data_IF_872050287579
#
_entry.id   IF_872050287579
#
_cell.length_a   1.000
_cell.length_b   1.000
_cell.length_c   1.000
_cell.angle_alpha   90.00
_cell.angle_beta   90.00
_cell.angle_gamma   90.00
#
_symmetry.space_group_name_H-M   'P 1'
#
loop_
_entity.id
_entity.type
_entity.pdbx_description
1 polymer ?
#
# COMPACT_ATOMS: atom_id res chain seq x y z
N UNK A 1 33.30 -1.97 42.21
CA UNK A 1 34.07 -0.49 41.64
C UNK A 1 35.33 -0.95 40.32
N UNK A 2 35.12 -1.42 39.99
CA UNK A 2 35.97 -1.74 38.91
C UNK A 2 36.57 -0.70 38.23
N UNK A 3 38.61 -0.98 38.69
CA UNK A 3 39.67 0.19 38.56
C UNK A 3 39.52 -0.24 37.41
N UNK A 4 39.11 0.48 36.34
CA UNK A 4 39.21 0.53 34.89
C UNK A 4 41.27 1.20 34.94
N UNK A 5 42.19 0.69 33.97
CA UNK A 5 43.05 1.24 33.58
C UNK A 5 42.97 3.02 32.91
N UNK A 6 43.67 3.59 33.77
CA UNK A 6 43.57 4.89 33.22
C UNK A 6 44.34 5.44 31.69
N UNK A 7 45.16 4.55 31.68
CA UNK A 7 45.69 4.58 29.77
C UNK A 7 44.44 3.73 28.96
N UNK A 8 44.20 2.69 29.63
CA UNK A 8 43.14 2.55 28.57
C UNK A 8 41.69 3.37 28.39
N UNK A 9 41.27 3.70 29.49
CA UNK A 9 40.45 5.16 29.49
C UNK A 9 40.75 6.31 28.37
N UNK A 10 41.93 6.69 28.97
CA UNK A 10 42.09 7.36 28.02
C UNK A 10 41.86 7.15 26.79
N UNK A 11 42.85 6.04 26.45
CA UNK A 11 43.24 5.74 24.57
C UNK A 11 41.10 5.10 23.91
N UNK A 12 40.57 4.60 24.84
CA UNK A 12 39.12 4.90 24.26
C UNK A 12 38.37 5.88 24.11
N UNK A 13 38.74 7.27 25.27
CA UNK A 13 38.28 7.99 24.74
C UNK A 13 38.86 9.09 23.33
N UNK A 14 39.90 8.99 23.29
CA UNK A 14 40.30 8.99 22.34
C UNK A 14 40.01 8.80 21.14
N UNK A 15 39.37 7.50 20.87
CA UNK A 15 38.73 6.67 19.74
C UNK A 15 37.64 6.88 19.77
N UNK A 16 37.08 7.21 21.29
CA UNK A 16 35.48 7.92 20.84
C UNK A 16 35.37 9.23 20.29
N UNK A 17 36.42 10.26 20.14
CA UNK A 17 36.16 11.56 19.51
C UNK A 17 36.57 11.69 18.52
N UNK A 18 37.24 10.52 17.92
CA UNK A 18 37.37 10.21 16.68
C UNK A 18 36.16 10.17 16.01
N UNK A 19 35.49 8.92 16.77
CA UNK A 19 34.26 8.44 16.06
C UNK A 19 33.07 9.53 15.63
N UNK A 20 33.36 10.46 17.07
CA UNK A 20 32.16 11.46 17.40
C UNK A 20 32.65 12.72 16.26
N UNK A 21 33.51 12.63 15.64
CA UNK A 21 34.46 13.22 14.83
C UNK A 21 33.81 12.95 13.41
N UNK A 22 33.98 11.65 13.09
CA UNK A 22 33.49 10.90 12.29
C UNK A 22 31.85 11.06 11.70
N UNK A 23 31.13 10.76 12.57
CA UNK A 23 29.43 11.42 13.12
C UNK A 23 29.47 12.60 12.54
N UNK A 24 29.85 13.12 12.58
CA UNK A 24 30.01 15.01 12.66
C UNK A 24 30.51 15.26 11.30
N UNK A 25 31.38 14.65 10.27
CA UNK A 25 31.76 14.83 8.92
C UNK A 25 30.10 14.09 8.18
N UNK A 26 29.63 12.96 8.40
CA UNK A 26 28.52 12.46 8.12
C UNK A 26 27.36 13.21 8.23
N UNK A 27 26.95 13.66 9.06
CA UNK A 27 25.78 14.75 8.90
C UNK A 27 26.40 16.18 8.05
N UNK A 28 27.32 16.59 7.68
CA UNK A 28 27.77 17.31 6.96
C UNK A 28 27.26 16.64 5.58
N UNK A 29 28.01 15.63 5.16
CA UNK A 29 27.62 14.70 4.04
C UNK A 29 26.09 14.53 3.52
N UNK A 30 25.43 14.24 4.61
CA UNK A 30 24.06 14.35 4.50
C UNK A 30 23.60 15.32 4.07
N UNK A 31 23.41 16.37 4.57
CA UNK A 31 23.34 18.16 4.70
C UNK A 31 23.26 18.33 2.88
N UNK A 32 24.81 17.83 2.85
CA UNK A 32 25.48 18.43 1.56
C UNK A 32 24.04 17.23 0.45
N UNK A 33 24.13 16.50 0.31
CA UNK A 33 23.46 15.34 -0.49
C UNK A 33 22.01 16.19 -0.48
N UNK A 34 21.55 16.18 1.02
CA UNK A 34 19.84 16.94 0.79
C UNK A 34 19.56 18.26 -0.31
N UNK A 35 20.73 18.74 -0.14
CA UNK A 35 20.84 19.85 -0.88
C UNK A 35 20.92 19.86 -2.82
N UNK A 36 21.87 18.56 -3.14
CA UNK A 36 21.47 18.09 -3.98
C UNK A 36 20.43 17.36 -4.54
N UNK A 37 19.74 16.98 -3.99
CA UNK A 37 18.35 15.59 -3.95
C UNK A 37 17.27 16.90 -4.33
N UNK A 38 17.29 17.95 -3.24
CA UNK A 38 16.35 18.81 -3.68
C UNK A 38 16.20 19.18 -5.12
N UNK A 39 17.45 20.04 -5.25
CA UNK A 39 17.68 20.74 -6.86
C UNK A 39 17.28 20.19 -7.82
N UNK A 40 17.55 18.09 -7.65
CA UNK A 40 17.17 17.06 -8.80
C UNK A 40 15.56 16.84 -8.59
N UNK A 41 14.85 17.09 -7.52
CA UNK A 41 13.54 17.59 -7.25
C UNK A 41 12.93 18.52 -8.17
N UNK A 42 13.50 19.54 -7.88
CA UNK A 42 12.62 20.74 -8.65
C UNK A 42 12.37 20.94 -9.99
N UNK A 43 14.25 19.98 -10.46
CA UNK A 43 14.63 20.02 -12.18
C UNK A 43 13.64 18.48 -13.03
N UNK A 44 13.29 18.14 -11.84
CA UNK A 44 12.89 16.42 -12.48
C UNK A 44 11.31 17.28 -12.25
N UNK A 45 10.64 17.67 -11.52
CA UNK A 45 9.16 18.71 -11.33
C UNK A 45 8.96 19.74 -12.34
N UNK A 46 10.27 20.59 -12.77
CA UNK A 46 9.90 21.29 -14.22
C UNK A 46 9.37 20.98 -15.09
N UNK A 47 9.86 19.13 -15.42
CA UNK A 47 9.91 18.60 -16.58
C UNK A 47 9.00 17.56 -16.45
N UNK A 48 7.93 17.27 -15.31
CA UNK A 48 7.05 16.36 -15.29
C UNK A 48 7.89 14.70 -14.87
N UNK A 49 8.99 14.52 -14.98
CA UNK A 49 9.94 13.27 -14.80
C UNK A 49 9.49 12.34 -13.07
N UNK A 50 9.10 11.36 -13.40
CA UNK A 50 8.55 10.98 -11.96
C UNK A 50 9.91 11.35 -11.12
N UNK A 51 9.52 11.12 -9.80
CA UNK A 51 10.01 11.11 -8.70
C UNK A 51 11.03 10.13 -8.11
N UNK A 52 10.31 8.92 -8.83
CA UNK A 52 11.25 7.55 -8.27
C UNK A 52 11.36 6.83 -10.01
N UNK A 53 12.63 6.52 -9.94
CA UNK A 53 13.07 6.17 -10.91
C UNK A 53 13.73 5.03 -10.53
N UNK A 54 13.01 3.55 -10.75
CA UNK A 54 13.70 2.24 -10.62
C UNK A 54 14.84 1.84 -11.29
N UNK A 55 15.02 1.80 -12.18
CA UNK A 55 16.68 1.73 -13.22
C UNK A 55 17.72 2.50 -12.64
N UNK A 56 17.37 3.85 -12.22
CA UNK A 56 18.25 4.68 -11.71
C UNK A 56 19.19 4.02 -9.95
N UNK A 57 17.67 3.81 -9.29
CA UNK A 57 18.14 3.23 -7.72
C UNK A 57 18.58 1.85 -7.96
N UNK A 58 18.51 1.12 -8.86
CA UNK A 58 18.88 -0.38 -8.54
C UNK A 58 20.21 -0.31 -9.72
N UNK A 59 20.97 0.39 -10.40
CA UNK A 59 22.28 0.63 -11.24
C UNK A 59 23.07 1.49 -9.66
N UNK A 60 22.34 2.74 -8.99
CA UNK A 60 22.95 2.93 -7.33
C UNK A 60 23.70 1.96 -7.04
N UNK A 61 22.39 1.23 -6.36
CA UNK A 61 22.89 0.07 -5.13
C UNK A 61 23.96 -0.69 -5.87
N UNK A 62 23.87 -1.33 -7.09
CA UNK A 62 24.57 -2.22 -8.07
C UNK A 62 26.09 -1.58 -7.33
N UNK A 63 26.45 -0.43 -8.04
CA UNK A 63 27.57 0.01 -7.64
C UNK A 63 28.03 0.76 -6.21
N UNK A 64 27.23 0.76 -5.37
CA UNK A 64 27.51 1.17 -4.32
C UNK A 64 27.91 -0.03 -3.55
N UNK A 65 27.33 -1.03 -3.35
CA UNK A 65 27.53 -2.61 -3.19
C UNK A 65 28.64 -2.83 -3.15
N UNK A 66 29.12 -2.97 -4.46
CA UNK A 66 30.46 -2.98 -5.42
C UNK A 66 31.48 -2.28 -4.30
N UNK A 67 31.48 -0.85 -4.51
CA UNK A 67 32.38 -0.04 -3.22
C UNK A 67 32.70 -0.48 -1.85
N UNK A 68 31.26 -0.91 -1.53
CA UNK A 68 31.58 -1.11 -0.04
C UNK A 68 32.22 -1.95 -0.15
N UNK A 69 32.37 -3.58 -0.88
CA UNK A 69 33.15 -4.84 -1.19
C UNK A 69 34.46 -4.31 -1.45
N UNK A 70 34.44 -3.76 -1.78
CA UNK A 70 36.24 -3.16 -2.33
C UNK A 70 37.03 -2.35 -0.92
N UNK A 71 36.00 -1.92 -0.12
CA UNK A 71 36.63 -0.85 0.49
C UNK A 71 36.36 -1.89 2.24
N UNK A 72 35.99 -3.04 2.20
CA UNK A 72 36.03 -3.85 3.39
C UNK A 72 34.46 -3.49 3.84
N UNK A 73 33.45 -2.94 3.54
CA UNK A 73 32.50 -3.08 4.05
C UNK A 73 31.39 -3.23 4.02
N UNK A 74 30.27 -3.71 4.61
CA UNK A 74 28.90 -4.96 4.07
C UNK A 74 28.31 -3.83 3.18
N UNK A 75 27.87 -4.79 2.18
CA UNK A 75 27.46 -4.19 1.34
C UNK A 75 26.17 -3.90 1.36
N UNK A 76 25.40 -4.40 2.34
CA UNK A 76 24.14 -4.63 2.74
C UNK A 76 23.60 -3.00 4.22
N UNK A 77 25.28 -2.52 4.65
CA UNK A 77 24.65 -1.59 5.52
C UNK A 77 24.88 -0.48 4.28
N UNK A 78 25.72 -0.12 3.15
CA UNK A 78 25.43 0.89 2.50
C UNK A 78 24.23 1.15 1.49
N UNK A 79 23.74 -0.10 1.29
CA UNK A 79 22.12 -0.27 0.80
C UNK A 79 21.54 0.25 1.51
N UNK A 80 21.63 -0.18 3.29
CA UNK A 80 20.53 0.43 3.92
C UNK A 80 19.96 2.08 4.09
N UNK A 81 21.60 2.42 4.42
CA UNK A 81 21.86 3.94 4.22
C UNK A 81 20.96 4.71 3.38
N UNK A 82 21.67 4.27 1.95
CA UNK A 82 20.93 4.76 0.84
C UNK A 82 19.75 4.75 0.25
N UNK A 83 19.16 3.49 0.91
CA UNK A 83 17.77 3.12 1.43
C UNK A 83 16.69 4.20 1.80
N UNK A 84 17.55 4.34 3.42
CA UNK A 84 17.15 5.29 4.42
C UNK A 84 16.96 6.96 3.53
N UNK A 85 18.22 7.35 3.27
CA UNK A 85 18.31 8.40 2.76
C UNK A 85 17.58 8.97 1.59
N UNK A 86 17.39 7.76 0.69
CA UNK A 86 16.48 8.14 -0.48
C UNK A 86 14.86 8.27 -0.22
N UNK A 87 14.24 7.33 0.77
CA UNK A 87 13.06 7.70 1.41
C UNK A 87 12.97 8.84 2.16
N UNK A 88 13.90 9.44 2.76
CA UNK A 88 13.61 10.83 3.61
C UNK A 88 13.65 11.88 2.11
N UNK A 89 14.57 12.05 1.14
CA UNK A 89 14.86 12.86 -0.23
C UNK A 89 12.97 12.93 -0.56
N UNK A 90 12.55 11.30 -0.32
CA UNK A 90 10.94 11.96 -1.41
C UNK A 90 10.09 12.24 -0.56
N UNK A 91 10.25 12.25 1.17
CA UNK A 91 9.29 12.42 2.12
C UNK A 91 9.82 14.45 1.83
N UNK A 92 10.76 14.90 1.67
CA UNK A 92 10.96 16.12 2.01
C UNK A 92 10.78 16.42 0.42
N UNK A 93 11.15 15.89 -0.93
CA UNK A 93 10.17 16.56 -2.00
C UNK A 93 8.80 16.94 -2.31
N UNK A 94 7.75 15.85 -1.77
CA UNK A 94 6.38 15.83 -1.54
C UNK A 94 6.39 16.96 -0.66
N UNK A 95 7.25 17.71 -0.01
CA UNK A 95 6.91 18.63 0.70
C UNK A 95 6.88 20.11 0.11
N UNK A 96 7.34 19.96 -1.13
CA UNK A 96 7.58 21.27 -2.19
C UNK A 96 6.26 20.95 -3.04
N UNK A 97 5.57 20.13 -3.20
CA UNK A 97 4.53 20.24 -3.98
C UNK A 97 4.72 19.02 -5.31
N UNK A 98 3.37 18.70 -5.97
CA UNK A 98 4.03 18.07 -7.10
C UNK A 98 3.22 18.77 -8.64
N UNK A 99 3.60 18.09 -9.31
CA UNK A 99 3.61 18.84 -10.47
C UNK A 99 1.85 18.82 -10.59
N UNK A 100 1.23 19.58 -11.13
CA UNK A 100 0.65 19.95 -12.01
C UNK A 100 0.19 18.92 -13.29
N UNK A 101 -0.02 17.59 -13.62
CA UNK A 101 -0.11 16.92 -15.08
C UNK A 101 -0.94 18.10 -16.33
N UNK A 102 -2.52 18.48 -16.02
CA UNK A 102 -3.41 18.78 -16.01
C UNK A 102 -3.97 20.43 -15.58
N UNK A 103 -2.83 21.64 -16.16
CA UNK A 103 -3.38 22.74 -15.64
C UNK A 103 -4.73 23.13 -15.64
N UNK A 104 -5.60 22.52 -17.44
CA UNK A 104 -6.32 23.25 -17.69
C UNK A 104 -7.97 22.60 -16.95
N UNK A 105 -7.89 21.27 -16.47
CA UNK A 105 -8.55 20.70 -15.07
C UNK A 105 -8.60 21.45 -14.04
N UNK A 106 -10.70 21.94 -14.29
CA UNK A 106 -11.08 23.21 -13.40
C UNK A 106 -11.11 22.56 -12.22
N UNK A 107 -11.62 21.66 -11.91
CA UNK A 107 -11.94 21.18 -10.75
C UNK A 107 -12.04 19.96 -10.59
N UNK A 108 -11.51 19.11 -9.43
CA UNK A 108 -11.78 18.07 -9.01
C UNK A 108 -12.43 17.65 -7.71
N UNK A 109 -13.37 17.15 -7.86
CA UNK A 109 -14.73 16.55 -6.63
C UNK A 109 -14.37 15.14 -5.89
N UNK A 110 -14.27 15.08 -4.43
CA UNK A 110 -14.22 14.10 -4.08
C UNK A 110 -15.11 13.64 -3.18
N UNK A 111 -16.05 12.83 -3.65
CA UNK A 111 -17.62 12.84 -2.94
C UNK A 111 -16.81 11.33 -1.88
N UNK A 112 -17.51 12.26 -0.56
CA UNK A 112 -16.83 11.37 0.73
C UNK A 112 -15.50 11.82 0.85
N UNK A 113 -15.15 12.98 0.69
CA UNK A 113 -13.51 13.20 0.33
C UNK A 113 -13.12 13.66 1.94
N UNK A 114 -13.70 13.38 2.91
CA UNK A 114 -12.98 13.68 4.50
C UNK A 114 -13.39 12.26 5.46
N UNK A 115 -13.47 11.28 4.25
CA UNK A 115 -13.30 9.65 4.28
C UNK A 115 -11.62 9.59 4.13
N UNK A 116 -11.34 8.37 5.11
CA UNK A 116 -9.89 8.10 5.16
C UNK A 116 -9.48 7.92 3.99
N UNK A 117 -9.95 7.25 2.98
CA UNK A 117 -8.92 7.09 1.45
C UNK A 117 -9.27 8.48 0.81
N UNK A 118 -10.64 8.69 1.27
CA UNK A 118 -10.75 10.17 0.15
C UNK A 118 -10.23 11.32 0.38
N UNK A 119 -9.70 11.57 1.95
CA UNK A 119 -8.87 12.91 2.57
C UNK A 119 -7.87 12.84 1.80
N UNK A 120 -6.99 11.13 1.63
CA UNK A 120 -5.61 11.16 1.25
C UNK A 120 -5.32 11.52 -0.34
N UNK A 121 -6.43 11.34 -1.01
CA UNK A 121 -6.67 12.10 -2.65
C UNK A 121 -6.94 13.39 -3.05
N UNK A 122 -7.72 14.46 -1.78
CA UNK A 122 -8.16 15.03 -1.57
C UNK A 122 -6.64 16.26 -1.20
N UNK A 123 -5.77 15.53 -1.04
CA UNK A 123 -4.45 16.19 -0.34
C UNK A 123 -3.73 16.01 -1.02
N UNK A 124 -3.22 15.06 -1.98
CA UNK A 124 -2.66 14.64 -2.89
C UNK A 124 -2.93 15.86 -4.29
N UNK A 125 -4.18 15.83 -4.37
CA UNK A 125 -4.84 16.70 -5.06
C UNK A 125 -4.34 18.58 -5.16
N UNK A 126 -4.61 18.85 -4.16
CA UNK A 126 -4.00 19.86 -3.53
C UNK A 126 -2.34 20.34 -3.21
N UNK A 127 -1.79 19.23 -2.86
CA UNK A 127 -0.39 19.67 -3.00
C UNK A 127 0.24 19.47 -4.92
N UNK A 128 -1.13 18.95 -5.64
CA UNK A 128 -0.65 19.06 -7.37
C UNK A 128 -1.41 20.65 -7.54
N UNK A 129 -1.69 21.28 -6.88
CA UNK A 129 -2.09 22.62 -7.21
C UNK A 129 -3.83 23.12 -8.07
N UNK A 130 -4.82 21.85 -7.70
CA UNK A 130 -5.81 21.80 -8.17
C UNK A 130 -6.91 22.38 -7.13
N UNK A 131 -7.88 22.69 -7.56
CA UNK A 131 -9.04 23.30 -7.12
C UNK A 131 -9.57 21.77 -6.30
N UNK A 132 -10.13 21.51 -5.37
CA UNK A 132 -10.80 20.41 -4.65
C UNK A 132 -11.90 20.60 -4.09
N UNK A 133 -13.04 20.08 -4.37
CA UNK A 133 -14.32 20.08 -3.62
C UNK A 133 -14.50 19.04 -2.77
N UNK A 134 -15.51 18.74 -1.83
CA UNK A 134 -15.83 17.83 -1.64
C UNK A 134 -17.73 17.60 -1.28
N UNK A 135 -17.74 16.44 -1.29
CA UNK A 135 -19.82 16.30 -1.07
C UNK A 135 -18.87 15.26 0.20
N UNK A 136 -20.01 15.62 1.19
CA UNK A 136 -20.46 14.86 2.45
C UNK A 136 -21.85 14.30 2.20
N UNK A 137 -22.69 13.85 3.29
CA UNK A 137 -24.34 13.33 3.38
C UNK A 137 -24.95 14.93 3.02
N UNK A 138 -24.15 16.13 3.78
CA UNK A 138 -25.40 17.27 4.00
C UNK A 138 -25.27 17.98 2.71
N UNK A 139 -23.78 17.73 2.45
CA UNK A 139 -23.52 18.66 1.13
C UNK A 139 -24.46 18.41 -0.31
N UNK A 140 -25.34 17.29 -0.28
CA UNK A 140 -26.08 16.61 -1.53
C UNK A 140 -27.31 17.86 -1.98
N UNK A 141 -27.80 18.82 -1.38
CA UNK A 141 -29.10 19.82 -1.49
C UNK A 141 -28.04 20.90 -2.39
N UNK A 142 -26.69 20.90 -2.21
CA UNK A 142 -26.06 21.34 -3.06
C UNK A 142 -25.30 21.12 -4.14
N UNK A 143 -25.37 20.08 -4.72
CA UNK A 143 -24.48 19.07 -5.07
C UNK A 143 -24.21 18.93 -6.71
N UNK A 144 -25.41 20.30 -6.98
CA UNK A 144 -25.54 20.84 -8.26
C UNK A 144 -24.86 21.56 -8.65
N UNK A 145 -24.80 22.58 -7.68
CA UNK A 145 -23.57 23.57 -7.79
C UNK A 145 -22.02 23.11 -7.67
N UNK A 146 -21.80 22.18 -6.73
CA UNK A 146 -20.74 21.87 -6.37
C UNK A 146 -20.38 21.12 -7.96
N UNK A 147 -20.72 19.84 -8.67
CA UNK A 147 -20.86 19.67 -9.68
C UNK A 147 -20.46 20.36 -11.38
N UNK A 148 -21.14 21.14 -11.45
CA UNK A 148 -21.53 22.01 -12.68
C UNK A 148 -20.24 22.40 -13.63
N UNK A 149 -19.33 22.77 -12.73
CA UNK A 149 -17.98 22.81 -13.70
C UNK A 149 -16.66 21.50 -13.28
N UNK A 150 -17.39 20.40 -12.68
CA UNK A 150 -15.62 19.43 -12.19
C UNK A 150 -15.55 18.89 -13.81
N UNK A 151 -14.01 19.01 -13.54
CA UNK A 151 -13.34 18.47 -14.31
C UNK A 151 -13.26 16.23 -14.20
N UNK A 152 -12.81 16.40 -12.42
CA UNK A 152 -12.97 14.73 -12.64
C UNK A 152 -14.08 14.89 -11.30
N UNK A 153 -14.66 13.39 -10.94
CA UNK A 153 -15.15 12.76 -10.12
C UNK A 153 -14.97 12.02 -9.70
N UNK A 154 -14.57 11.99 -8.31
CA UNK A 154 -14.01 10.63 -7.64
C UNK A 154 -14.78 10.29 -6.37
N UNK A 155 -15.51 9.01 -6.07
CA UNK A 155 -16.61 8.32 -5.52
C UNK A 155 -15.44 7.73 -4.44
N UNK A 156 -15.32 7.99 -3.23
CA UNK A 156 -15.21 7.55 -2.51
C UNK A 156 -15.38 7.13 -1.06
N UNK A 157 -16.57 6.93 -1.19
CA UNK A 157 -17.57 6.15 -0.11
C UNK A 157 -17.57 4.73 0.26
N UNK A 158 -18.09 4.42 1.45
CA UNK A 158 -18.45 2.79 1.57
C UNK A 158 -19.40 2.06 0.41
N UNK A 159 -18.74 1.04 0.18
CA UNK A 159 -19.26 -0.07 -0.91
C UNK A 159 -20.68 0.03 -0.88
N UNK A 160 -21.56 -0.52 0.08
CA UNK A 160 -22.92 -0.39 0.22
C UNK A 160 -23.55 0.66 -0.14
N UNK A 161 -23.11 1.65 -0.44
CA UNK A 161 -23.02 3.11 -0.68
C UNK A 161 -23.23 3.91 -1.70
N UNK A 162 -22.02 3.28 -2.77
CA UNK A 162 -21.21 3.33 -4.07
C UNK A 162 -22.75 3.52 -4.84
N UNK A 163 -23.33 2.31 -5.40
CA UNK A 163 -24.17 2.39 -6.09
C UNK A 163 -25.47 3.84 -6.09
N UNK A 164 -25.55 3.60 -4.92
CA UNK A 164 -27.19 4.99 -4.81
C UNK A 164 -26.65 6.41 -5.08
N UNK A 165 -24.64 6.49 -4.51
CA UNK A 165 -24.27 7.85 -4.61
C UNK A 165 -23.77 7.92 -6.40
N UNK A 166 -23.47 6.68 -6.59
CA UNK A 166 -23.16 7.26 -8.44
C UNK A 166 -24.83 7.33 -9.18
N UNK A 167 -25.72 7.11 -8.85
CA UNK A 167 -26.97 7.52 -9.10
C UNK A 167 -27.64 9.38 -9.49
N UNK A 168 -27.09 9.53 -8.20
CA UNK A 168 -27.05 10.97 -7.83
C UNK A 168 -26.47 12.17 -9.09
N UNK A 169 -25.17 11.13 -9.28
CA UNK A 169 -24.54 11.70 -10.44
C UNK A 169 -24.70 11.85 -11.79
N UNK A 170 -26.26 11.85 -11.74
CA UNK A 170 -26.25 12.00 -13.76
C UNK A 170 -26.37 13.02 -14.34
N UNK A 171 -26.04 13.99 -13.72
CA UNK A 171 -26.06 15.69 -14.63
C UNK A 171 -24.66 15.84 -14.26
N UNK A 172 -23.94 15.16 -14.70
CA UNK A 172 -21.74 15.41 -14.91
C UNK A 172 -22.11 16.64 -16.19
N UNK A 173 -20.74 17.23 -16.22
CA UNK A 173 -20.21 17.44 -17.50
C UNK A 173 -20.10 16.66 -18.41
N UNK A 174 -19.97 17.15 -19.68
CA UNK A 174 -19.88 15.47 -20.84
C UNK A 174 -18.54 14.94 -20.47
N UNK A 175 -17.33 15.70 -20.47
CA UNK A 175 -15.94 15.51 -20.50
C UNK A 175 -15.50 15.82 -19.03
N UNK A 176 -16.11 15.22 -18.21
CA UNK A 176 -15.86 15.25 -17.01
C UNK A 176 -15.55 13.32 -16.72
N UNK A 177 -14.21 13.06 -15.62
CA UNK A 177 -13.78 12.37 -15.65
C UNK A 177 -14.54 11.61 -14.41
N UNK A 178 -15.84 10.32 -14.51
CA UNK A 178 -16.52 9.85 -13.10
C UNK A 178 -15.15 8.46 -12.84
N UNK A 179 -14.80 8.56 -11.39
CA UNK A 179 -13.79 7.68 -11.06
C UNK A 179 -14.41 6.86 -9.63
N UNK A 180 -13.69 5.97 -9.11
CA UNK A 180 -14.32 5.54 -7.86
C UNK A 180 -13.01 4.57 -7.33
N UNK A 181 -13.14 4.79 -6.05
CA UNK A 181 -11.73 4.25 -4.86
C UNK A 181 -12.44 2.47 -4.19
N UNK A 182 -13.23 1.94 -4.66
CA UNK A 182 -13.58 1.00 -4.13
C UNK A 182 -13.08 -0.16 -4.09
N UNK A 183 -12.86 -1.33 -3.51
CA UNK A 183 -12.42 -2.45 -3.61
C UNK A 183 -13.13 -3.40 -4.34
N UNK A 184 -14.21 -3.44 -4.93
CA UNK A 184 -15.00 -3.69 -5.95
C UNK A 184 -15.32 -3.00 -7.38
N UNK A 185 -14.87 -3.98 -8.79
CA UNK A 185 -14.88 -2.76 -10.00
C UNK A 185 -15.80 -3.45 -10.69
N UNK A 186 -16.42 -4.69 -11.02
CA UNK A 186 -17.75 -4.62 -11.74
C UNK A 186 -18.92 -4.29 -11.76
N UNK A 187 -19.29 -4.16 -10.23
CA UNK A 187 -20.68 -3.68 -10.19
C UNK A 187 -20.42 -1.64 -10.13
N UNK A 188 -19.58 -1.23 -9.85
CA UNK A 188 -19.47 0.19 -9.65
C UNK A 188 -18.86 1.00 -10.86
N UNK A 189 -18.08 0.26 -11.58
CA UNK A 189 -17.91 0.30 -12.80
C UNK A 189 -19.10 0.34 -14.05
N UNK A 190 -20.05 -0.82 -13.86
CA UNK A 190 -20.78 -0.65 -14.59
C UNK A 190 -22.41 0.76 -14.24
N UNK A 191 -22.67 0.83 -12.92
CA UNK A 191 -23.13 2.04 -12.28
C UNK A 191 -22.71 3.06 -13.01
N UNK A 192 -21.31 3.22 -12.59
CA UNK A 192 -20.67 4.87 -13.08
C UNK A 192 -20.91 5.21 -15.00
N UNK A 193 -20.60 4.05 -15.78
CA UNK A 193 -21.27 3.92 -16.80
C UNK A 193 -22.87 3.84 -17.44
N UNK A 194 -23.09 4.00 -16.73
CA UNK A 194 -24.74 4.02 -16.86
C UNK A 194 -25.05 5.77 -16.49
N UNK A 195 -24.94 5.74 -15.29
CA UNK A 195 -25.11 7.57 -14.79
C UNK A 195 -24.29 7.81 -15.49
N UNK A 196 -23.43 8.10 -15.88
CA UNK A 196 -22.31 9.41 -17.05
C UNK A 196 -22.35 8.70 -18.59
N UNK A 197 -22.10 9.69 -19.27
CA UNK A 197 -21.84 9.57 -20.98
C UNK A 197 -20.53 9.47 -20.81
N UNK A 198 -19.41 9.85 -20.22
CA UNK A 198 -18.54 10.81 -20.59
C UNK A 198 -17.50 9.76 -19.91
N UNK A 199 -16.08 10.06 -19.96
CA UNK A 199 -14.92 9.12 -19.15
C UNK A 199 -15.06 8.67 -18.37
N UNK A 200 -15.11 7.21 -18.27
CA UNK A 200 -15.17 6.73 -17.05
C UNK A 200 -13.78 5.52 -16.80
N UNK A 201 -13.75 5.47 -15.57
CA UNK A 201 -12.48 4.95 -15.00
C UNK A 201 -12.93 4.04 -13.38
N UNK A 202 -12.64 3.07 -13.28
CA UNK A 202 -12.32 2.21 -11.91
C UNK A 202 -11.21 2.19 -11.60
N UNK A 203 -11.40 2.62 -10.11
CA UNK A 203 -9.86 2.90 -9.56
C UNK A 203 -9.96 1.85 -8.31
N UNK A 204 -8.63 1.31 -8.12
CA UNK A 204 -8.27 0.57 -6.74
C UNK A 204 -7.30 0.48 -6.14
N UNK A 205 -6.86 1.32 -5.13
CA UNK A 205 -5.80 2.05 -4.26
C UNK A 205 -5.69 0.69 -3.46
N UNK A 206 -4.46 -0.10 -3.77
CA UNK A 206 -3.77 -1.10 -3.17
C UNK A 206 -3.66 -0.75 -1.87
N UNK A 207 -3.98 0.32 -1.10
CA UNK A 207 -3.12 0.46 0.23
C UNK A 207 -3.89 1.32 1.07
N UNK A 208 -4.12 1.64 2.03
CA UNK A 208 -4.65 1.81 3.45
C UNK A 208 -4.50 3.54 3.29
N UNK A 209 -5.49 4.09 4.20
CA UNK A 209 -5.24 5.57 4.45
C UNK A 209 -3.75 5.99 5.51
N UNK A 210 -3.17 5.20 6.29
CA UNK A 210 -1.97 5.10 6.83
C UNK A 210 -0.64 5.33 5.85
N UNK A 211 -0.72 5.23 4.54
CA UNK A 211 -0.26 5.63 3.53
C UNK A 211 1.03 6.92 3.79
N UNK A 212 1.98 6.84 3.48
CA UNK A 212 3.12 8.15 3.86
C UNK A 212 3.59 9.58 2.32
N UNK A 213 3.16 8.47 1.14
CA UNK A 213 3.15 8.59 0.22
C UNK A 213 2.98 7.11 -0.93
N UNK A 214 2.98 7.96 -2.26
CA UNK A 214 2.22 6.84 -3.58
C UNK A 214 3.79 5.95 -4.17
N UNK A 215 4.83 6.40 -3.16
CA UNK A 215 5.76 5.64 -4.00
C UNK A 215 5.85 4.03 -3.87
N UNK A 216 5.92 3.48 -5.07
CA UNK A 216 5.79 2.07 -5.14
C UNK A 216 4.44 1.63 -4.79
N UNK A 217 3.58 2.34 -4.49
CA UNK A 217 2.47 2.02 -4.20
C UNK A 217 1.62 1.17 -5.66
N UNK A 218 0.72 0.46 -5.58
CA UNK A 218 -0.06 -0.21 -6.69
C UNK A 218 -1.37 0.80 -6.77
N UNK A 219 -1.97 0.75 -7.86
CA UNK A 219 -3.62 1.68 -8.06
C UNK A 219 -3.63 0.70 -9.14
N UNK A 220 -4.69 -0.31 -8.86
CA UNK A 220 -5.47 -0.85 -10.15
C UNK A 220 -6.25 -0.39 -11.13
N UNK A 221 -6.22 -0.32 -11.98
CA UNK A 221 -6.83 0.50 -12.83
C UNK A 221 -8.08 -0.66 -14.17
N UNK A 222 -9.57 -0.49 -13.90
CA UNK A 222 -10.35 -0.79 -14.60
C UNK A 222 -11.22 0.54 -15.73
N UNK A 223 -10.68 -0.10 -16.83
CA UNK A 223 -11.47 0.82 -18.24
C UNK A 223 -12.45 0.98 -18.19
N UNK A 224 -13.56 1.60 -18.52
CA UNK A 224 -14.91 1.71 -18.55
C UNK A 224 -15.45 2.38 -19.78
N UNK A 225 -14.80 3.97 -19.79
CA UNK A 225 -14.72 4.25 -21.40
C UNK A 225 -14.13 5.62 -21.41
N UNK A 226 -13.67 5.75 -22.65
CA UNK A 226 -12.99 7.06 -22.95
C UNK A 226 -11.66 7.51 -22.36
N UNK A 227 -10.38 6.32 -22.61
CA UNK A 227 -9.49 5.94 -22.01
C UNK A 227 -8.77 6.84 -22.19
N UNK A 228 -8.58 7.71 -23.33
CA UNK A 228 -7.81 8.85 -23.80
C UNK A 228 -8.31 10.11 -23.32
N UNK A 229 -9.30 10.48 -22.70
CA UNK A 229 -9.52 11.36 -21.64
C UNK A 229 -9.24 11.55 -20.34
N UNK A 230 -9.24 10.33 -19.86
CA UNK A 230 -8.52 10.14 -18.41
C UNK A 230 -6.79 9.81 -18.18
N UNK A 231 -6.54 9.62 -19.78
CA UNK A 231 -4.77 9.29 -19.30
C UNK A 231 -3.77 10.37 -18.18
N UNK A 232 -4.14 11.62 -18.69
CA UNK A 232 -3.71 12.72 -17.70
C UNK A 232 -3.64 12.11 -16.27
N UNK A 233 -4.95 11.71 -15.74
CA UNK A 233 -5.13 11.60 -14.41
C UNK A 233 -4.13 10.11 -13.82
N UNK A 234 -4.38 9.12 -14.26
CA UNK A 234 -3.45 7.84 -14.29
C UNK A 234 -1.57 8.79 -14.18
N UNK A 235 -1.50 9.44 -15.34
CA UNK A 235 -0.02 10.36 -14.87
C UNK A 235 -0.41 10.29 -14.04
N UNK A 236 -0.82 11.61 -13.29
CA UNK A 236 -0.97 12.12 -12.12
C UNK A 236 -0.57 11.32 -11.17
N UNK A 237 -1.68 10.44 -11.15
CA UNK A 237 -1.03 9.30 -10.23
C UNK A 237 0.60 8.84 -10.31
N UNK A 238 0.97 8.30 -10.94
CA UNK A 238 2.07 7.96 -11.66
C UNK A 238 3.22 9.14 -11.37
N UNK A 239 2.68 10.44 -11.43
CA UNK A 239 3.52 11.42 -10.70
C UNK A 239 4.13 11.19 -9.17
N UNK A 240 3.00 11.17 -8.35
CA UNK A 240 2.86 11.04 -7.25
C UNK A 240 3.82 9.69 -6.20
N UNK A 241 4.02 8.91 -7.81
CA UNK A 241 5.05 7.66 -7.26
C UNK A 241 4.27 6.36 -7.60
N UNK A 242 3.03 6.37 -7.73
CA UNK A 242 2.00 5.21 -7.90
C UNK A 242 2.40 4.65 -9.07
N UNK A 243 2.61 3.01 -8.89
CA UNK A 243 2.35 2.33 -10.26
C UNK A 243 1.14 1.74 -10.26
N UNK A 244 0.61 2.11 -11.98
CA UNK A 244 -1.02 1.59 -12.14
C UNK A 244 -0.41 0.44 -13.20
N UNK A 245 -1.79 -0.97 -12.37
CA UNK A 245 -1.82 -1.87 -13.01
C UNK A 245 -3.06 -1.87 -13.82
N UNK A 246 -3.29 -1.73 -14.94
CA UNK A 246 -4.71 -2.18 -15.76
C UNK A 246 -4.43 -3.91 -15.27
N UNK A 247 -6.25 -3.66 -15.29
CA UNK A 247 -6.64 -5.21 -15.42
C UNK A 247 -8.11 -5.03 -15.80
N UNK A 248 -8.79 -5.95 -16.31
CA UNK A 248 -10.27 -6.11 -16.42
C UNK A 248 -11.05 -6.15 -15.83
N UNK A 249 -12.29 -5.41 -15.32
CA UNK A 249 -13.26 -4.78 -14.11
C UNK A 249 -13.23 -6.71 -13.17
N UNK A 250 -13.70 -7.63 -14.29
CA UNK A 250 -13.95 -9.23 -13.90
C UNK A 250 -12.84 -9.37 -13.50
N UNK A 251 -11.94 -10.05 -14.04
CA UNK A 251 -10.98 -10.49 -13.34
C UNK A 251 -9.78 -9.90 -12.22
N UNK A 252 -10.44 -8.57 -12.00
CA UNK A 252 -10.16 -7.81 -10.62
C UNK A 252 -11.04 -8.30 -9.62
N UNK A 253 -11.85 -8.54 -9.67
CA UNK A 253 -13.44 -8.79 -8.77
C UNK A 253 -12.89 -10.54 -8.51
N UNK A 254 -12.38 -11.71 -9.64
CA UNK A 254 -12.14 -12.43 -9.49
C UNK A 254 -10.63 -12.70 -8.46
N UNK A 255 -9.55 -11.81 -8.60
CA UNK A 255 -8.47 -11.97 -8.26
C UNK A 255 -8.63 -11.29 -6.49
N UNK A 256 -9.23 -10.15 -6.30
CA UNK A 256 -9.57 -9.94 -5.11
C UNK A 256 -10.77 -10.83 -4.10
N UNK A 257 -11.20 -11.49 -4.89
CA UNK A 257 -11.79 -12.77 -4.07
C UNK A 257 -10.85 -13.70 -3.38
N UNK A 258 -9.66 -14.28 -3.67
CA UNK A 258 -8.73 -15.03 -3.20
C UNK A 258 -8.18 -13.92 -2.20
N UNK A 259 -7.52 -12.70 -2.89
CA UNK A 259 -6.28 -11.61 -2.02
C UNK A 259 -7.37 -11.39 -0.87
N UNK A 260 -8.48 -10.89 -1.13
CA UNK A 260 -8.75 -10.14 -0.06
C UNK A 260 -10.36 -10.66 1.01
N UNK A 261 -11.34 -11.81 -0.22
CA UNK A 261 -12.48 -12.07 0.74
C UNK A 261 -12.33 -13.03 1.37
N UNK A 262 -10.92 -14.24 0.65
CA UNK A 262 -11.09 -15.57 1.14
C UNK A 262 -9.92 -15.13 2.45
N UNK A 263 -8.67 -14.07 2.63
CA UNK A 263 -7.70 -13.67 3.60
C UNK A 263 -8.20 -13.38 4.78
N UNK A 264 -9.89 -12.46 4.15
CA UNK A 264 -10.06 -11.76 5.82
C UNK A 264 -11.10 -12.46 6.28
N UNK A 265 -11.73 -13.45 5.28
CA UNK A 265 -12.61 -14.43 6.22
C UNK A 265 -11.81 -15.47 6.47
N UNK A 266 -11.16 -16.10 6.39
CA UNK A 266 -10.08 -17.05 7.26
C UNK A 266 -9.20 -16.60 8.15
N UNK A 267 -8.99 -15.71 8.25
CA UNK A 267 -8.32 -14.30 9.35
C UNK A 267 -9.54 -14.12 10.69
N UNK A 268 -10.72 -13.91 9.89
CA UNK A 268 -11.85 -13.90 10.92
C UNK A 268 -12.20 -14.59 11.28
N UNK A 269 -12.51 -15.77 10.70
CA UNK A 269 -12.25 -17.23 11.39
C UNK A 269 -11.63 -18.00 12.42
N UNK A 270 -10.32 -18.01 12.06
CA UNK A 270 -9.01 -18.03 12.78
C UNK A 270 -9.08 -17.45 14.23
N UNK A 271 -9.57 -15.65 14.42
CA UNK A 271 -9.64 -14.75 15.73
C UNK A 271 -10.62 -15.38 16.04
N UNK A 272 -12.21 -15.68 15.15
CA UNK A 272 -13.05 -16.41 16.25
C UNK A 272 -13.10 -17.61 17.08
N UNK A 273 -12.35 -18.37 16.28
CA UNK A 273 -11.86 -20.03 16.80
C UNK A 273 -11.33 -19.54 18.31
N UNK A 274 -9.63 -18.92 18.36
CA UNK A 274 -9.10 -18.45 19.28
C UNK A 274 -9.88 -18.14 20.69
N UNK A 275 -10.84 -16.83 20.24
CA UNK A 275 -11.92 -16.33 21.22
C UNK A 275 -12.82 -17.33 21.76
N UNK A 276 -13.53 -17.80 20.87
CA UNK A 276 -14.18 -19.32 21.43
C UNK A 276 -13.70 -20.72 22.11
N UNK A 277 -12.36 -21.06 21.87
CA UNK A 277 -11.36 -21.44 22.62
C UNK A 277 -11.12 -21.14 23.82
N UNK A 278 -11.27 -19.76 24.37
CA UNK A 278 -10.81 -18.75 25.81
C UNK A 278 -9.40 -18.94 25.50
N UNK A 279 -8.73 -18.77 23.84
CA UNK A 279 -6.99 -18.27 24.38
C UNK A 279 -6.87 -17.23 24.99
N UNK A 280 -5.78 -17.67 25.64
CA UNK A 280 -5.14 -16.04 26.83
C UNK A 280 -4.22 -15.51 25.11
N UNK A 281 -4.34 -14.36 25.26
CA UNK A 281 -3.61 -13.88 24.02
C UNK A 281 -2.66 -13.15 24.65
N UNK A 282 -2.24 -12.83 25.49
CA UNK A 282 -1.02 -12.60 26.49
C UNK A 282 0.33 -13.70 26.60
N UNK A 283 -0.58 -14.61 26.82
CA UNK A 283 0.10 -15.96 26.91
C UNK A 283 0.67 -16.47 25.40
N UNK A 284 -0.19 -16.83 24.59
CA UNK A 284 0.50 -16.64 23.10
C UNK A 284 1.23 -15.76 22.63
N UNK A 285 1.42 -14.61 22.88
CA UNK A 285 2.38 -13.51 22.29
C UNK A 285 3.42 -13.93 23.33
N UNK A 286 3.55 -14.24 24.56
CA UNK A 286 4.65 -14.18 25.24
C UNK A 286 5.58 -15.49 25.28
N UNK A 287 4.90 -16.88 24.22
CA UNK A 287 5.23 -17.71 24.15
C UNK A 287 5.43 -17.92 22.36
N UNK A 288 5.56 -16.99 21.62
CA UNK A 288 5.71 -16.91 20.61
C UNK A 288 7.07 -16.35 19.94
N UNK A 289 7.56 -17.16 18.92
CA UNK A 289 9.07 -16.39 18.08
C UNK A 289 8.35 -15.34 17.68
N UNK A 290 9.48 -15.04 16.80
CA UNK A 290 9.27 -13.75 15.88
C UNK A 290 8.32 -13.72 14.82
N UNK A 291 8.40 -14.76 14.30
CA UNK A 291 7.68 -15.14 13.35
C UNK A 291 5.62 -15.78 14.10
N UNK A 292 6.00 -16.66 14.80
CA UNK A 292 4.78 -16.62 15.28
C UNK A 292 3.98 -15.28 16.11
N UNK A 293 5.06 -14.66 16.30
CA UNK A 293 4.14 -13.01 17.20
C UNK A 293 3.47 -11.92 15.45
N UNK A 294 4.54 -12.10 14.62
CA UNK A 294 3.62 -11.51 13.28
C UNK A 294 2.61 -12.54 12.88
N UNK A 295 2.68 -13.39 12.94
CA UNK A 295 1.48 -13.76 12.51
C UNK A 295 0.65 -13.72 13.52
N UNK A 296 0.34 -13.54 14.49
CA UNK A 296 -0.89 -13.30 15.93
C UNK A 296 -1.26 -11.57 15.22
N UNK A 297 0.06 -10.92 15.04
CA UNK A 297 0.03 -9.52 14.87
C UNK A 297 -1.28 -9.14 13.70
N UNK A 298 -0.73 -10.29 12.47
CA UNK A 298 -1.23 -10.30 10.63
C UNK A 298 -3.18 -10.36 11.62
N UNK A 299 -3.65 -11.31 12.56
CA UNK A 299 -4.58 -11.46 12.59
C UNK A 299 -5.17 -10.39 13.41
N UNK A 300 -4.54 -10.21 14.66
CA UNK A 300 -5.13 -9.24 15.72
C UNK A 300 -5.21 -8.22 14.81
N UNK A 301 -4.54 -7.54 14.33
CA UNK A 301 -4.60 -5.76 13.53
C UNK A 301 -5.91 -5.87 12.42
N UNK A 302 -6.57 -7.34 12.06
CA UNK A 302 -7.84 -6.56 11.30
C UNK A 302 -8.66 -5.97 12.27
N UNK A 303 -9.00 -6.98 13.65
CA UNK A 303 -10.33 -6.08 14.03
C UNK A 303 -10.04 -4.70 15.03
N UNK A 304 -8.59 -4.69 14.92
CA UNK A 304 -8.69 -3.11 14.99
C UNK A 304 -9.08 -2.16 13.77
N UNK A 305 -9.74 -2.34 12.75
CA UNK A 305 -9.96 -1.83 11.45
C UNK A 305 -11.70 -2.19 11.42
N UNK A 306 -12.03 -0.74 10.39
CA UNK A 306 -13.58 -0.96 10.51
C UNK A 306 -14.72 -2.28 10.19
N UNK A 307 -14.85 -2.97 10.86
CA UNK A 307 -16.11 -4.14 10.56
C UNK A 307 -16.62 -3.97 9.27
N UNK A 308 -17.63 -3.06 8.98
CA UNK A 308 -18.18 -3.10 7.54
C UNK A 308 -17.79 -2.95 6.51
N UNK A 309 -16.11 -2.27 6.18
CA UNK A 309 -15.55 -2.24 5.24
C UNK A 309 -15.60 -3.81 4.59
N UNK A 310 -15.04 -4.78 6.02
CA UNK A 310 -15.02 -6.14 5.61
C UNK A 310 -16.08 -7.29 5.05
N UNK A 311 -17.14 -6.59 6.26
CA UNK A 311 -18.61 -7.21 5.84
C UNK A 311 -18.81 -6.73 4.16
N UNK A 312 -18.62 -5.27 3.80
CA UNK A 312 -18.82 -4.69 2.23
C UNK A 312 -18.14 -5.47 1.37
N UNK A 313 -17.34 -5.74 1.73
CA UNK A 313 -16.28 -6.73 0.67
C UNK A 313 -16.62 -7.95 0.71
N UNK A 314 -16.44 -8.77 1.59
CA UNK A 314 -16.58 -10.16 1.74
C UNK A 314 -18.32 -10.45 1.06
N UNK A 315 -19.23 -9.65 1.23
CA UNK A 315 -20.86 -9.36 0.89
C UNK A 315 -20.77 -9.23 -0.48
N UNK A 316 -19.89 -8.37 -0.81
CA UNK A 316 -20.10 -7.76 -2.51
C UNK A 316 -20.23 -8.81 -3.66
N UNK A 317 -19.85 -9.57 -3.41
CA UNK A 317 -20.42 -10.94 -4.49
C UNK A 317 -21.01 -12.42 -4.14
N UNK A 318 -21.81 -12.73 -4.33
CA UNK A 318 -22.55 -13.96 -3.73
C UNK A 318 -21.96 -15.17 -4.35
N UNK A 319 -20.84 -14.91 -5.51
CA UNK A 319 -19.93 -16.19 -5.93
C UNK A 319 -18.92 -16.42 -4.85
N UNK A 320 -18.32 -15.29 -3.92
CA UNK A 320 -17.67 -15.33 -3.00
C UNK A 320 -17.98 -16.70 -1.96
N UNK A 321 -19.57 -16.98 -1.58
CA UNK A 321 -19.78 -17.77 -0.77
C UNK A 321 -19.58 -19.56 -0.69
N UNK A 322 -19.16 -19.91 -2.95
CA UNK A 322 -18.91 -21.37 -3.81
C UNK A 322 -17.28 -21.27 -3.53
N UNK A 323 -16.63 -20.18 -3.39
CA UNK A 323 -15.50 -19.72 -3.00
C UNK A 323 -15.23 -20.29 -1.50
N UNK A 324 -15.71 -20.36 -0.63
CA UNK A 324 -15.35 -20.28 1.17
C UNK A 324 -15.98 -21.50 1.25
N UNK A 325 -17.00 -22.04 0.74
CA UNK A 325 -17.41 -23.24 0.83
C UNK A 325 -16.64 -24.17 0.59
N UNK A 326 -15.61 -23.93 -0.57
CA UNK A 326 -14.67 -24.96 -1.42
C UNK A 326 -13.54 -25.13 -0.30
N UNK A 327 -13.37 -23.86 0.04
CA UNK A 327 -11.94 -23.34 1.16
C UNK A 327 -12.11 -24.28 2.31
N UNK A 328 -13.50 -24.44 2.65
CA UNK A 328 -14.14 -25.42 4.03
C UNK A 328 -13.59 -26.56 3.53
N UNK A 329 -14.36 -27.11 3.08
CA UNK A 329 -13.82 -28.42 2.37
C UNK A 329 -12.47 -29.08 2.32
N UNK A 330 -11.49 -28.24 1.59
CA UNK A 330 -10.33 -28.35 1.83
C UNK A 330 -9.47 -28.44 3.06
N UNK A 331 -10.00 -27.83 3.87
CA UNK A 331 -9.92 -27.87 5.75
C UNK A 331 -10.37 -28.91 6.06
N UNK A 332 -11.73 -29.61 5.63
CA UNK A 332 -11.98 -30.95 5.94
C UNK A 332 -10.86 -32.19 5.24
N UNK A 333 -10.95 -32.25 4.33
CA UNK A 333 -9.51 -33.04 3.53
C UNK A 333 -8.73 -33.23 4.42
N UNK A 334 -7.55 -31.84 4.51
CA UNK A 334 -6.66 -32.08 5.42
C UNK A 334 -7.01 -32.61 6.71
N UNK A 335 -8.11 -32.26 7.30
CA UNK A 335 -8.50 -32.49 8.81
C UNK A 335 -8.11 -34.35 8.76
N UNK A 336 -9.01 -34.91 7.68
CA UNK A 336 -9.35 -36.21 7.87
C UNK A 336 -8.35 -37.24 7.28
N UNK A 337 -7.44 -36.83 6.84
CA UNK A 337 -5.96 -36.98 6.63
C UNK A 337 -5.23 -37.95 8.09
N UNK A 338 -5.42 -36.48 8.92
CA UNK A 338 -4.48 -36.00 10.40
C UNK A 338 -5.14 -37.12 11.16
N UNK A 339 -6.65 -37.36 11.32
CA UNK A 339 -7.90 -37.97 11.76
C UNK A 339 -7.29 -39.57 11.70
N UNK A 340 -6.91 -39.66 10.53
CA UNK A 340 -6.68 -41.40 9.88
C UNK A 340 -5.31 -41.46 10.61
N UNK A 341 -4.10 -40.58 10.77
CA UNK A 341 -3.02 -40.44 10.97
C UNK A 341 -2.68 -40.81 9.91
N UNK A 342 -2.69 -40.53 8.19
CA UNK A 342 -2.37 -40.73 7.24
C UNK A 342 -1.14 -39.69 6.76
N UNK A 343 -0.39 -40.10 7.44
CA UNK A 343 1.01 -38.67 7.47
C UNK A 343 1.23 -38.42 5.82
N UNK A 344 1.63 -39.82 4.98
CA UNK A 344 1.92 -39.64 3.58
C UNK A 344 1.11 -38.93 2.61
N UNK A 345 -0.23 -38.86 3.12
CA UNK A 345 -1.45 -38.35 2.27
C UNK A 345 -1.05 -36.71 2.31
N UNK A 346 -0.81 -36.61 3.58
CA UNK A 346 -0.59 -34.94 4.42
C UNK A 346 0.38 -34.45 3.53
N UNK A 347 1.56 -35.19 3.72
CA UNK A 347 2.35 -34.92 2.65
C UNK A 347 2.58 -34.39 1.52
N UNK A 348 1.84 -35.63 0.79
CA UNK A 348 1.82 -35.81 -0.76
C UNK A 348 0.94 -34.16 -1.01
N UNK A 349 -0.58 -34.00 -0.35
CA UNK A 349 -1.01 -32.47 -0.36
C UNK A 349 -0.11 -31.56 -0.19
N UNK A 350 1.01 -31.18 0.68
CA UNK A 350 1.90 -29.96 1.13
C UNK A 350 2.94 -30.34 -0.15
N UNK A 351 3.23 -30.96 -0.71
CA UNK A 351 4.25 -31.04 -1.60
C UNK A 351 3.82 -30.73 -2.97
N UNK A 352 2.64 -31.35 -3.25
CA UNK A 352 1.99 -30.47 -4.32
C UNK A 352 1.25 -28.90 -4.64
N UNK A 353 0.77 -28.74 -3.11
CA UNK A 353 1.26 -27.32 -2.96
C UNK A 353 2.14 -26.49 -3.37
N UNK A 354 3.36 -27.14 -2.39
CA UNK A 354 4.59 -26.24 -2.69
C UNK A 354 4.95 -26.19 -4.11
N UNK A 355 5.60 -27.37 -4.72
CA UNK A 355 5.17 -27.45 -6.20
C UNK A 355 4.39 -26.16 -7.34
N UNK A 356 3.09 -26.30 -6.92
CA UNK A 356 2.16 -25.04 -7.50
C UNK A 356 2.71 -23.41 -7.08
N UNK A 357 3.28 -23.46 -5.76
CA UNK A 357 3.71 -22.03 -5.34
C UNK A 357 5.14 -21.76 -5.96
N UNK A 358 6.15 -22.70 -7.16
CA UNK A 358 7.20 -23.06 -7.59
C UNK A 358 7.91 -22.21 -6.55
N UNK A 359 9.07 -21.11 -7.43
CA UNK A 359 9.87 -20.37 -7.13
C UNK A 359 9.64 -19.25 -5.77
N UNK A 360 8.41 -18.90 -5.99
CA UNK A 360 7.72 -18.17 -4.60
C UNK A 360 7.94 -18.71 -3.54
N UNK A 361 7.97 -19.83 -3.34
CA UNK A 361 7.53 -20.44 -1.92
C UNK A 361 9.10 -20.36 -1.52
N UNK A 362 9.73 -20.00 -2.14
CA UNK A 362 11.78 -19.72 -1.86
C UNK A 362 11.66 -18.20 -1.76
N UNK A 363 11.30 -17.65 -2.55
CA UNK A 363 11.57 -16.06 -2.50
C UNK A 363 10.67 -15.69 -1.12
N UNK A 364 9.30 -16.06 -1.37
CA UNK A 364 8.46 -15.65 0.15
C UNK A 364 9.37 -15.91 1.83
N UNK A 365 9.77 -16.93 1.39
CA UNK A 365 11.19 -17.50 2.62
C UNK A 365 11.73 -16.58 3.08
N UNK A 366 12.98 -16.07 1.89
CA UNK A 366 13.98 -15.25 2.12
C UNK A 366 13.35 -13.48 2.22
N UNK A 367 11.95 -13.12 1.57
CA UNK A 367 11.33 -12.26 2.01
C UNK A 367 11.13 -11.92 3.77
N UNK A 368 10.29 -12.97 4.34
CA UNK A 368 10.07 -12.98 5.59
C UNK A 368 10.97 -12.96 6.58
N UNK A 369 12.20 -13.50 6.37
CA UNK A 369 13.36 -13.42 6.91
C UNK A 369 13.69 -11.87 7.02
N UNK A 370 13.67 -11.26 6.14
CA UNK A 370 14.12 -10.09 6.03
C UNK A 370 13.38 -9.12 7.20
N UNK A 371 11.58 -9.27 6.67
CA UNK A 371 10.63 -7.76 7.07
C UNK A 371 11.04 -8.36 8.62
N UNK A 372 11.24 -10.36 9.23
CA UNK A 372 11.72 -10.38 10.53
C UNK A 372 12.29 -9.53 10.82
N UNK A 373 14.02 -9.51 10.49
CA UNK A 373 14.80 -9.41 10.99
C UNK A 373 14.55 -7.23 11.44
N UNK A 374 14.05 -6.84 10.32
CA UNK A 374 13.24 -5.23 10.62
C UNK A 374 12.74 -5.25 11.64
N UNK A 375 11.40 -6.18 11.74
CA UNK A 375 10.59 -5.77 12.60
C UNK A 375 11.08 -6.21 14.15
N UNK A 376 11.90 -7.16 14.45
CA UNK A 376 12.81 -7.69 15.52
C UNK A 376 13.75 -6.02 15.94
N UNK A 377 14.29 -5.03 15.41
CA UNK A 377 14.98 -4.28 15.75
C UNK A 377 13.76 -2.57 15.97
N UNK A 378 12.43 -3.22 15.63
CA UNK A 378 11.43 -1.93 16.08
C UNK A 378 11.12 -2.81 17.71
N UNK A 379 11.42 -3.53 17.95
CA UNK A 379 10.45 -3.52 19.36
C UNK A 379 11.62 -2.11 20.23
N UNK A 380 10.97 -1.76 20.31
CA UNK A 380 10.86 -1.02 21.57
C UNK A 380 11.08 -1.58 22.93
N UNK A 381 11.98 -1.71 23.49
CA UNK A 381 12.58 -2.23 24.87
C UNK A 381 11.30 -1.95 26.00
#
# INVERSE_FOLDING_TARGET
MTNSDPDFDKKLTSLRDEIDEIDSDLVKLLQRRLSVTSKVGQLKSSVGKPIYDGKREASLFAKRRLQASDAGLSPDLIEDVLRRLMRDSYVSQDASGYRCVNPECKKVVVVGGKGQLGAVFVDLFKRSDYQVDIIEQNDWPHSEAILADASVVIVAVPIRLTSMVIHHLNNLPKECILADLTSIKESPLFEMKKAHAGPVVGLHPMFGPDVTGLIKQTIISCEGRFPEQYQWLLEQFTVWGAKIYPVEAHEHDEAMSMVQVMRHFSTIAYGYHLMSEGADIEKLVAMSSPIYRLELVMVGRLFAQDPTLYADIIFANKENVSMMKRFAYRFLELLEDVSLDDKDAFVDVFNLVSDWFGDYAGDFLEESKSMLLKANELKKH
#
